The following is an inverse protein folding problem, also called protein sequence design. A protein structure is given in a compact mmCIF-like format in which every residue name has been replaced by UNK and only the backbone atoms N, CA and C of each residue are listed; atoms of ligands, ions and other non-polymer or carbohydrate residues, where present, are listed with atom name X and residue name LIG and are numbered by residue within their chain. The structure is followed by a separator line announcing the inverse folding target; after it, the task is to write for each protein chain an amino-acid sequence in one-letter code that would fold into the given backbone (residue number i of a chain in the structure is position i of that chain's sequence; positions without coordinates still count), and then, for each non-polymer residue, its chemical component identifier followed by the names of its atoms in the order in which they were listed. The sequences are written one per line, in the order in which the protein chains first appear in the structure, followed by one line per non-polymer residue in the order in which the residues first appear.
data_IF_880198088741
#
_entry.id   IF_880198088741
#
_cell.length_a   1.000
_cell.length_b   1.000
_cell.length_c   1.000
_cell.angle_alpha   90.00
_cell.angle_beta   90.00
_cell.angle_gamma   90.00
#
_symmetry.space_group_name_H-M   'P 1'
#
loop_
_entity.id
_entity.type
_entity.pdbx_description
1 polymer ?
#
# COMPACT_ATOMS: atom_id res chain seq x y z
N UNK A 1 -0.44 22.22 8.53
CA UNK A 1 -1.21 21.25 8.73
C UNK A 1 -1.75 20.78 7.43
N UNK A 2 -1.08 19.49 6.83
CA UNK A 2 -1.48 19.27 5.68
C UNK A 2 -2.80 18.89 5.94
N UNK A 3 -3.69 18.74 4.99
CA UNK A 3 -5.13 18.49 5.11
C UNK A 3 -5.04 16.99 5.08
N UNK A 4 -4.72 16.08 4.15
CA UNK A 4 -4.35 14.71 3.90
C UNK A 4 -3.08 14.30 4.16
N UNK A 5 -2.73 13.20 4.85
CA UNK A 5 -1.16 12.90 5.11
C UNK A 5 -0.84 11.61 4.16
N UNK A 6 -1.96 11.18 3.80
CA UNK A 6 -2.05 9.83 2.75
C UNK A 6 -2.46 9.72 1.69
N UNK A 7 -1.79 9.27 0.21
CA UNK A 7 -2.89 9.03 -0.42
C UNK A 7 -4.09 8.34 -0.61
N UNK A 8 -3.90 7.12 0.44
CA UNK A 8 -5.10 6.61 0.71
C UNK A 8 -6.38 7.38 1.56
N UNK A 9 -6.15 8.42 2.40
CA UNK A 9 -6.78 9.07 3.05
C UNK A 9 -8.10 10.23 1.75
N UNK A 10 -7.32 10.49 0.58
CA UNK A 10 -7.47 11.07 -0.10
C UNK A 10 -8.74 10.51 -1.34
N UNK A 11 -7.95 9.66 -1.37
CA UNK A 11 -8.65 8.14 -2.15
C UNK A 11 -10.07 8.01 -1.40
N UNK A 12 -9.99 7.64 -0.15
CA UNK A 12 -11.47 7.32 0.78
C UNK A 12 -12.20 8.44 0.66
N UNK A 13 -12.08 9.60 1.02
CA UNK A 13 -12.89 11.23 0.84
C UNK A 13 -13.09 11.28 -0.89
N UNK A 14 -12.69 10.97 -1.95
CA UNK A 14 -12.96 11.22 -3.27
C UNK A 14 -13.84 10.56 -3.85
N UNK A 15 -13.23 9.11 -3.52
CA UNK A 15 -14.39 8.26 -4.76
C UNK A 15 -15.57 8.29 -4.54
N UNK A 16 -16.22 8.19 -5.71
CA UNK A 16 -17.53 8.36 -5.75
C UNK A 16 -18.03 9.57 -5.62
N UNK A 17 -17.36 10.84 -5.22
CA UNK A 17 -18.30 12.27 -5.16
C UNK A 17 -18.09 12.80 -6.91
N UNK A 18 -18.90 13.99 -7.21
CA UNK A 18 -18.70 14.53 -7.77
C UNK A 18 -18.55 16.13 -7.25
N UNK A 19 -17.14 16.52 -7.60
CA UNK A 19 -15.99 16.89 -7.11
C UNK A 19 -16.27 18.45 -8.06
N UNK A 20 -16.57 19.51 -7.67
CA UNK A 20 -16.60 20.89 -8.27
C UNK A 20 -15.93 21.90 -7.96
N UNK A 21 -15.02 22.28 -7.84
CA UNK A 21 -14.10 23.26 -7.43
C UNK A 21 -14.74 24.83 -7.64
N UNK A 22 -14.72 25.20 -9.11
CA UNK A 22 -14.62 26.13 -9.57
C UNK A 22 -16.16 26.71 -10.42
N UNK A 23 -17.39 25.72 -10.18
CA UNK A 23 -18.62 26.47 -10.44
C UNK A 23 -18.89 26.60 -11.68
N UNK A 24 -18.40 26.07 -12.34
CA UNK A 24 -18.24 26.39 -13.95
C UNK A 24 -19.73 25.81 -14.57
N UNK A 25 -20.71 26.52 -14.79
CA UNK A 25 -21.78 25.89 -15.09
C UNK A 25 -22.17 25.09 -16.92
N UNK A 26 -21.11 25.30 -17.45
CA UNK A 26 -20.82 24.48 -18.78
C UNK A 26 -20.08 23.47 -18.59
N UNK A 27 -19.28 23.52 -17.41
CA UNK A 27 -17.98 22.70 -17.25
C UNK A 27 -18.17 21.70 -16.06
N UNK A 28 -19.33 21.47 -15.22
CA UNK A 28 -18.89 20.30 -14.29
C UNK A 28 -18.16 19.49 -13.98
N UNK A 29 -17.64 19.52 -12.76
CA UNK A 29 -17.29 17.68 -12.34
C UNK A 29 -16.06 17.47 -13.91
N UNK A 30 -15.15 18.14 -14.02
CA UNK A 30 -13.93 18.08 -14.88
C UNK A 30 -12.98 17.12 -14.56
N UNK A 31 -11.91 16.58 -14.27
CA UNK A 31 -10.69 15.69 -14.33
C UNK A 31 -9.88 16.97 -13.48
N UNK A 32 -9.65 18.55 -13.87
CA UNK A 32 -9.08 19.13 -12.88
C UNK A 32 -9.53 19.82 -11.92
N UNK A 33 -11.23 19.52 -11.58
CA UNK A 33 -11.39 19.65 -10.25
C UNK A 33 -10.69 18.75 -8.82
N UNK A 34 -10.35 17.77 -9.12
CA UNK A 34 -9.90 16.74 -8.19
C UNK A 34 -8.24 17.05 -8.15
N UNK A 35 -8.06 17.58 -8.81
CA UNK A 35 -6.53 18.36 -8.61
C UNK A 35 -6.70 19.51 -7.64
N UNK A 36 -7.71 20.30 -8.01
CA UNK A 36 -7.81 21.87 -7.51
C UNK A 36 -8.36 21.45 -5.86
N UNK A 37 -9.46 20.44 -6.16
CA UNK A 37 -9.70 20.25 -4.40
C UNK A 37 -8.68 19.96 -3.38
N UNK A 38 -7.63 19.26 -3.89
CA UNK A 38 -6.61 18.29 -3.41
C UNK A 38 -5.74 20.18 -3.10
N UNK A 39 -5.73 20.50 -3.81
CA UNK A 39 -4.39 21.90 -4.00
C UNK A 39 -4.99 22.57 -2.71
N UNK A 40 -6.43 23.19 -3.07
CA UNK A 40 -6.89 24.01 -2.04
C UNK A 40 -7.19 23.89 -0.90
N UNK A 41 -7.59 22.45 -0.66
CA UNK A 41 -7.77 22.01 0.69
C UNK A 41 -6.46 22.09 1.64
N UNK A 42 -5.19 21.69 0.77
CA UNK A 42 -3.91 21.60 1.52
C UNK A 42 -3.31 22.85 1.49
N UNK A 43 -4.29 23.87 1.08
CA UNK A 43 -3.99 25.71 0.75
C UNK A 43 -2.21 25.91 0.42
N UNK A 44 -2.35 24.98 -0.45
CA UNK A 44 -0.94 25.18 -1.89
C UNK A 44 -0.92 26.92 -2.21
N UNK A 45 -0.84 27.87 -2.04
CA UNK A 45 -0.85 28.91 -3.18
C UNK A 45 0.02 28.65 -4.44
N UNK A 46 -0.96 28.04 -5.42
CA UNK A 46 -0.42 27.99 -6.48
C UNK A 46 -1.32 28.01 -7.35
N UNK A 47 -1.10 28.60 -8.99
CA UNK A 47 -1.90 28.97 -10.09
C UNK A 47 -2.39 28.24 -10.84
N UNK A 48 -3.38 27.85 -10.54
CA UNK A 48 -4.26 26.36 -10.60
C UNK A 48 -4.73 26.87 -12.24
N UNK A 49 -5.10 27.79 -12.79
CA UNK A 49 -5.68 27.90 -14.44
C UNK A 49 -4.75 27.16 -15.44
N UNK A 50 -5.41 26.77 -16.27
CA UNK A 50 -4.84 26.38 -17.78
C UNK A 50 -4.66 27.42 -18.89
N UNK A 51 -3.66 27.99 -19.17
CA UNK A 51 -4.11 29.28 -19.42
C UNK A 51 -2.85 29.40 -20.96
N UNK A 52 -2.75 27.60 -21.62
CA UNK A 52 -2.33 27.85 -22.87
C UNK A 52 -3.47 27.24 -23.88
N UNK A 53 -4.30 25.94 -23.45
CA UNK A 53 -4.84 25.38 -24.02
C UNK A 53 -6.24 25.17 -23.50
N UNK A 54 -6.34 25.37 -22.08
CA UNK A 54 -7.32 25.37 -21.47
C UNK A 54 -7.64 23.76 -20.83
N UNK A 55 -6.64 22.66 -20.96
CA UNK A 55 -6.15 21.73 -20.41
C UNK A 55 -5.42 21.23 -19.25
N UNK A 56 -5.45 20.36 -18.83
CA UNK A 56 -4.81 20.35 -17.80
C UNK A 56 -3.55 19.68 -17.78
N UNK A 57 -2.91 19.41 -18.84
CA UNK A 57 -1.70 19.36 -19.78
C UNK A 57 -1.04 20.80 -19.03
N UNK A 58 -1.59 21.82 -19.60
CA UNK A 58 -1.06 23.27 -18.93
C UNK A 58 -0.36 22.84 -17.80
N UNK A 59 -1.11 22.72 -16.30
CA UNK A 59 -0.50 23.02 -15.19
C UNK A 59 0.79 22.16 -14.81
N UNK A 60 0.88 21.00 -15.99
CA UNK A 60 2.45 19.99 -15.46
C UNK A 60 3.73 21.15 -16.50
N UNK A 61 2.85 21.53 -17.93
CA UNK A 61 4.00 22.02 -18.91
C UNK A 61 4.58 23.65 -17.74
N UNK A 62 3.95 23.87 -17.38
CA UNK A 62 4.18 25.80 -16.69
C UNK A 62 4.20 25.52 -15.29
N UNK A 63 4.99 23.90 -14.38
CA UNK A 63 4.67 23.81 -13.23
C UNK A 63 5.85 24.48 -12.37
N UNK A 64 6.81 24.90 -12.94
CA UNK A 64 7.50 26.01 -12.12
C UNK A 64 7.04 27.40 -12.21
N UNK A 65 6.41 28.21 -13.24
CA UNK A 65 5.91 29.16 -13.53
C UNK A 65 4.85 29.11 -12.43
N UNK A 66 3.64 28.22 -12.15
CA UNK A 66 2.76 28.22 -11.43
C UNK A 66 3.11 27.78 -9.89
N UNK A 67 4.42 27.97 -9.62
CA UNK A 67 4.92 27.38 -7.92
C UNK A 67 4.70 26.30 -7.72
N UNK A 68 3.90 25.43 -8.38
CA UNK A 68 4.14 23.89 -7.89
C UNK A 68 5.33 23.00 -7.23
N UNK A 69 6.66 23.83 -7.61
CA UNK A 69 7.97 23.39 -7.22
C UNK A 69 8.07 23.45 -5.76
N UNK A 70 7.29 24.50 -5.27
CA UNK A 70 7.49 24.80 -3.74
C UNK A 70 6.60 23.21 -2.91
N UNK A 71 5.62 22.93 -3.64
CA UNK A 71 4.64 21.95 -2.98
C UNK A 71 5.02 20.18 -3.53
N UNK A 72 5.74 19.99 -4.53
CA UNK A 72 5.90 18.95 -5.66
C UNK A 72 7.23 18.72 -6.04
N UNK A 73 7.52 17.65 -5.80
CA UNK A 73 8.89 16.89 -7.02
C UNK A 73 7.96 16.48 -8.23
N UNK A 74 9.14 16.84 -9.27
CA UNK A 74 8.73 16.46 -10.79
C UNK A 74 9.28 14.90 -10.98
N UNK A 75 8.59 14.06 -11.52
CA UNK A 75 9.35 12.33 -12.33
C UNK A 75 8.56 12.58 -13.55
N UNK A 76 9.32 11.66 -14.30
CA UNK A 76 9.04 11.06 -15.32
C UNK A 76 7.90 10.06 -14.78
N UNK A 77 7.03 9.82 -16.27
CA UNK A 77 5.75 8.68 -16.15
C UNK A 77 6.34 7.24 -15.46
N UNK A 78 7.44 6.77 -15.65
CA UNK A 78 8.23 5.73 -15.23
C UNK A 78 8.55 5.17 -14.28
N UNK A 79 8.55 6.71 -13.51
CA UNK A 79 8.75 6.76 -12.06
C UNK A 79 7.76 7.30 -11.19
N UNK A 80 6.31 6.76 -11.35
CA UNK A 80 5.37 7.42 -10.87
C UNK A 80 5.29 6.22 -10.01
N UNK A 81 4.24 6.49 -8.74
CA UNK A 81 3.97 6.28 -7.76
C UNK A 81 2.59 6.24 -7.12
N UNK A 82 2.10 5.85 -6.14
CA UNK A 82 0.93 5.90 -5.51
C UNK A 82 0.69 6.84 -4.81
N UNK A 83 -0.53 7.82 -5.54
CA UNK A 83 -0.64 9.24 -5.19
C UNK A 83 0.00 10.67 -5.83
N UNK A 84 1.27 10.24 -6.54
CA UNK A 84 1.72 11.37 -7.52
C UNK A 84 0.40 11.31 -8.26
N UNK A 85 0.42 12.86 -8.48
CA UNK A 85 -0.55 13.52 -9.97
C UNK A 85 -0.23 13.22 -11.28
N UNK A 86 -0.58 12.46 -12.03
CA UNK A 86 0.07 12.48 -14.11
C UNK A 86 -0.86 12.97 -14.41
N UNK A 87 0.03 13.68 -15.61
CA UNK A 87 -0.54 14.62 -16.43
C UNK A 87 -0.55 13.97 -18.02
N UNK A 88 -1.91 13.84 -18.64
CA UNK A 88 -1.91 13.82 -19.87
C UNK A 88 -1.95 15.72 -20.70
N UNK A 89 -1.98 15.95 -21.96
CA UNK A 89 -2.10 17.02 -22.21
C UNK A 89 -3.71 17.41 -22.04
N UNK A 90 -4.81 16.49 -22.30
CA UNK A 90 -6.49 16.86 -21.75
C UNK A 90 -7.02 16.04 -20.30
N UNK A 91 -5.72 15.60 -19.58
CA UNK A 91 -6.19 14.94 -18.32
C UNK A 91 -5.25 14.94 -17.32
N UNK A 92 -5.85 14.75 -16.34
CA UNK A 92 -5.11 14.86 -14.43
C UNK A 92 -5.63 13.92 -13.96
N UNK A 93 -5.17 12.87 -13.04
CA UNK A 93 -5.50 11.95 -12.34
C UNK A 93 -4.54 11.26 -11.06
N UNK A 94 -4.55 11.23 -9.99
CA UNK A 94 -3.76 10.46 -9.13
C UNK A 94 -3.49 9.29 -9.58
N UNK A 95 -2.17 8.89 -9.53
CA UNK A 95 -1.82 7.39 -9.69
C UNK A 95 -2.23 6.25 -8.55
N UNK A 96 -2.72 5.53 -8.74
CA UNK A 96 -3.33 4.77 -7.68
C UNK A 96 -2.35 3.01 -7.82
N UNK A 97 -2.03 2.74 -9.16
CA UNK A 97 -1.22 1.63 -8.74
C UNK A 97 -0.88 1.88 -10.25
N UNK A 98 0.67 0.92 -10.49
CA UNK A 98 1.43 1.29 -11.53
C UNK A 98 1.71 -0.34 -12.19
N UNK A 99 1.75 -0.44 -13.16
CA UNK A 99 1.99 -1.92 -14.04
C UNK A 99 3.21 -1.36 -15.50
N UNK A 100 4.44 -1.37 -14.97
CA UNK A 100 5.01 -1.24 -15.73
C UNK A 100 5.05 -2.19 -16.60
N UNK A 101 5.10 -3.67 -16.23
CA UNK A 101 5.07 -4.47 -17.44
C UNK A 101 4.58 -4.32 -18.89
N UNK A 102 3.09 -3.83 -18.46
CA UNK A 102 2.00 -3.70 -19.30
C UNK A 102 1.71 -2.15 -19.71
N UNK A 103 2.97 -1.34 -19.38
CA UNK A 103 2.77 0.01 -19.63
C UNK A 103 0.99 0.59 -19.30
N UNK A 104 0.58 0.23 -18.01
CA UNK A 104 -0.33 0.54 -17.50
C UNK A 104 -0.11 1.25 -16.36
N UNK A 105 -1.22 2.40 -16.36
CA UNK A 105 -1.26 3.13 -15.10
C UNK A 105 -2.65 3.11 -14.13
N UNK A 106 -3.61 2.45 -13.39
CA UNK A 106 -4.89 2.86 -12.56
C UNK A 106 -4.83 4.30 -12.15
N UNK A 107 -5.57 5.10 -12.53
CA UNK A 107 -5.85 6.00 -11.76
C UNK A 107 -6.84 6.28 -11.13
N UNK A 108 -6.71 7.70 -9.80
CA UNK A 108 -8.22 7.75 -9.25
C UNK A 108 -8.59 9.43 -9.86
N UNK A 109 -9.59 9.65 -10.30
CA UNK A 109 -9.79 10.31 -11.07
C UNK A 109 -11.36 10.52 -11.57
N UNK A 110 -11.20 12.56 -11.76
CA UNK A 110 -13.42 12.65 -12.36
C UNK A 110 -13.30 12.87 -14.05
N UNK A 111 -13.79 12.52 -14.59
CA UNK A 111 -14.36 12.77 -15.89
C UNK A 111 -13.59 11.95 -16.28
N UNK A 112 -13.46 10.36 -16.29
CA UNK A 112 -12.55 9.58 -16.82
C UNK A 112 -14.16 8.57 -17.44
N UNK A 113 -13.86 8.54 -18.48
CA UNK A 113 -14.92 7.41 -19.16
C UNK A 113 -16.28 7.87 -19.42
N UNK A 114 -16.49 9.23 -19.68
CA UNK A 114 -17.26 9.86 -19.15
C UNK A 114 -18.12 10.12 -17.73
N UNK A 115 -17.96 9.46 -16.86
CA UNK A 115 -18.67 9.70 -15.45
C UNK A 115 -17.83 11.01 -14.30
N UNK A 116 -19.39 11.53 -14.35
CA UNK A 116 -19.29 13.17 -13.84
C UNK A 116 -18.74 13.23 -12.29
N UNK A 117 -18.03 11.77 -11.52
CA UNK A 117 -17.68 11.13 -10.20
C UNK A 117 -16.37 10.66 -9.92
N UNK A 118 -15.62 10.52 -9.47
CA UNK A 118 -14.40 10.37 -8.71
C UNK A 118 -14.29 8.77 -8.88
N UNK A 119 -13.88 8.33 -10.33
CA UNK A 119 -13.40 6.43 -10.21
C UNK A 119 -12.12 6.20 -10.31
N UNK A 120 -11.67 5.03 -10.39
CA UNK A 120 -10.76 4.16 -10.99
C UNK A 120 -11.04 3.89 -12.43
N UNK A 121 -9.77 4.12 -13.17
CA UNK A 121 -9.60 4.23 -14.78
C UNK A 121 -8.06 3.74 -14.95
N UNK A 122 -7.95 2.54 -15.80
CA UNK A 122 -6.53 2.49 -16.50
C UNK A 122 -6.16 3.32 -17.58
N UNK A 123 -5.00 3.93 -17.67
CA UNK A 123 -4.25 4.66 -18.55
C UNK A 123 -3.24 3.89 -19.12
N UNK A 124 -2.93 4.36 -20.74
CA UNK A 124 -1.23 4.08 -21.17
C UNK A 124 -0.53 5.17 -20.29
N UNK A 125 0.26 4.46 -19.33
CA UNK A 125 1.47 5.18 -18.60
C UNK A 125 2.21 6.12 -19.77
N UNK A 126 3.33 5.63 -21.05
CA UNK A 126 4.12 5.81 -21.76
C UNK A 126 3.18 7.11 -22.27
N UNK A 127 2.11 7.74 -22.65
CA UNK A 127 1.55 8.42 -22.73
C UNK A 127 1.22 9.95 -21.89
N UNK A 128 2.00 9.85 -20.57
CA UNK A 128 1.43 10.86 -20.02
C UNK A 128 2.91 11.86 -19.88
N UNK A 129 2.43 13.22 -19.76
CA UNK A 129 4.13 14.55 -19.74
C UNK A 129 4.53 13.89 -18.68
N UNK A 130 4.23 13.68 -17.46
CA UNK A 130 5.10 13.28 -16.42
C UNK A 130 4.23 13.38 -15.01
N UNK A 131 4.93 13.53 -13.66
CA UNK A 131 4.00 13.29 -12.69
C UNK A 131 4.59 14.49 -11.40
N UNK A 132 3.59 15.06 -10.48
CA UNK A 132 3.78 15.48 -9.81
C UNK A 132 3.73 14.79 -8.35
N UNK A 133 4.41 14.34 -7.33
CA UNK A 133 4.52 14.04 -6.18
C UNK A 133 4.67 14.93 -5.12
N UNK A 134 3.80 14.85 -4.20
CA UNK A 134 3.70 15.92 -3.10
C UNK A 134 4.29 15.92 -2.24
N UNK A 135 5.15 16.69 -1.54
CA UNK A 135 6.20 16.30 -0.43
C UNK A 135 5.87 16.21 0.52
N UNK A 136 4.45 16.63 0.82
CA UNK A 136 3.84 16.41 2.42
C UNK A 136 3.12 15.33 2.47
N UNK A 137 2.91 14.40 1.50
CA UNK A 137 2.56 12.74 1.79
C UNK A 137 3.77 12.49 2.70
N UNK A 138 3.01 11.80 4.04
CA UNK A 138 3.55 10.86 4.74
C UNK A 138 3.46 9.92 4.19
N UNK A 139 4.50 9.18 4.10
CA UNK A 139 4.24 7.76 3.81
C UNK A 139 3.77 7.24 4.52
N UNK A 140 2.82 6.29 3.85
CA UNK A 140 1.77 5.26 3.78
C UNK A 140 2.56 4.06 4.86
N UNK A 141 2.21 4.41 6.12
CA UNK A 141 2.04 3.43 7.76
C UNK A 141 0.96 2.59 7.63
N UNK A 142 1.51 1.21 8.12
CA UNK A 142 0.77 0.21 7.93
C UNK A 142 1.01 -0.75 7.17
N UNK A 143 0.10 -1.86 7.28
CA UNK A 143 -0.41 -2.80 6.25
C UNK A 143 -1.12 -2.40 5.17
N UNK A 144 -0.29 -2.99 3.70
CA UNK A 144 -0.63 -2.76 2.36
C UNK A 144 -0.90 -3.60 1.43
N UNK A 145 -2.23 -3.78 0.60
CA UNK A 145 -2.13 -4.89 -0.53
C UNK A 145 -1.48 -4.83 -1.39
N UNK A 146 -0.48 -4.90 -2.18
CA UNK A 146 -0.05 -4.89 -3.32
C UNK A 146 -0.25 -6.11 -4.46
N UNK A 147 -1.21 -5.70 -5.57
CA UNK A 147 -1.42 -7.22 -6.31
C UNK A 147 -2.39 -8.30 -5.38
N UNK A 148 -1.46 -9.30 -5.49
CA UNK A 148 -1.45 -10.24 -4.47
C UNK A 148 -0.62 -10.32 -3.32
N UNK A 149 -0.25 -9.48 -3.26
CA UNK A 149 1.20 -9.62 -1.76
C UNK A 149 0.73 -8.68 -1.14
N UNK A 150 1.06 -9.11 0.51
CA UNK A 150 0.74 -8.17 1.59
C UNK A 150 2.45 -7.06 2.17
N UNK A 151 2.40 -6.18 2.41
CA UNK A 151 3.61 -5.30 2.87
C UNK A 151 3.01 -4.49 4.13
N UNK A 152 4.09 -4.25 4.40
CA UNK A 152 4.13 -3.12 5.68
C UNK A 152 4.85 -2.25 5.34
N UNK A 153 4.52 -0.47 5.40
CA UNK A 153 4.99 0.86 5.47
C UNK A 153 5.09 0.70 7.12
N UNK A 154 6.60 1.14 6.80
CA UNK A 154 6.86 2.22 7.94
C UNK A 154 7.52 4.04 7.38
N UNK A 155 6.96 4.53 7.62
CA UNK A 155 7.98 5.49 7.31
C UNK A 155 7.98 5.75 5.52
N UNK A 156 7.32 5.07 4.73
CA UNK A 156 7.02 5.27 3.41
C UNK A 156 8.18 4.66 2.90
N UNK A 157 8.87 3.40 3.79
CA UNK A 157 9.41 2.58 3.69
C UNK A 157 9.08 1.21 3.92
N UNK A 158 8.98 0.24 2.53
CA UNK A 158 8.24 -1.64 3.33
C UNK A 158 9.36 -1.72 3.99
N UNK A 159 8.86 -2.01 5.45
CA UNK A 159 9.43 -2.77 6.04
C UNK A 159 10.11 -4.32 5.50
N UNK A 160 11.54 -5.00 5.74
CA UNK A 160 11.68 -6.26 5.58
C UNK A 160 12.88 -7.14 7.26
N UNK A 161 12.76 -8.32 6.74
CA UNK A 161 13.34 -8.70 7.51
C UNK A 161 12.19 -9.23 8.79
N UNK A 162 12.17 -9.50 10.07
CA UNK A 162 11.59 -9.71 11.18
C UNK A 162 11.33 -8.29 11.91
N UNK A 163 9.50 -8.45 11.86
CA UNK A 163 9.03 -7.42 12.11
C UNK A 163 7.77 -8.12 13.47
N UNK A 164 7.67 -7.91 14.35
CA UNK A 164 6.71 -7.50 15.30
C UNK A 164 5.32 -6.62 15.29
N UNK A 165 4.42 -6.78 14.93
CA UNK A 165 3.33 -5.99 14.21
C UNK A 165 2.09 -6.13 14.79
N UNK A 166 0.96 -4.90 15.14
CA UNK A 166 -0.05 -5.33 15.31
C UNK A 166 -0.95 -5.68 14.32
N UNK A 167 -2.31 -6.47 14.26
CA UNK A 167 -2.95 -6.78 13.18
C UNK A 167 -4.85 -6.98 14.21
N UNK A 168 -5.10 -7.41 13.08
CA UNK A 168 -6.37 -7.93 13.40
C UNK A 168 -6.96 -8.75 14.75
N UNK A 169 -5.79 -9.55 15.12
CA UNK A 169 -6.16 -11.05 15.93
C UNK A 169 -4.88 -9.94 17.07
N UNK A 170 -4.27 -8.84 16.90
CA UNK A 170 -3.65 -8.63 18.45
C UNK A 170 -2.24 -8.32 17.66
N UNK A 171 -0.79 -8.62 18.78
CA UNK A 171 0.20 -8.31 18.31
C UNK A 171 1.25 -9.73 17.78
N UNK A 172 1.54 -10.10 16.37
CA UNK A 172 2.51 -11.11 16.54
C UNK A 172 4.03 -10.64 15.79
N UNK A 173 4.54 -11.78 15.26
CA UNK A 173 5.70 -11.62 14.45
C UNK A 173 5.50 -12.14 12.86
N UNK A 174 5.90 -11.23 12.20
CA UNK A 174 5.84 -11.58 10.75
C UNK A 174 7.49 -11.28 10.36
N UNK A 175 7.68 -11.94 8.76
CA UNK A 175 8.66 -12.22 8.66
C UNK A 175 8.54 -11.44 6.53
N UNK A 176 9.46 -10.55 6.59
CA UNK A 176 8.99 -9.67 5.23
C UNK A 176 10.28 -10.25 3.97
N UNK A 177 10.29 -10.54 2.70
CA UNK A 177 11.59 -10.74 1.77
C UNK A 177 12.68 -8.99 1.56
N UNK A 178 13.61 -9.22 1.10
CA UNK A 178 14.08 -8.01 0.59
C UNK A 178 13.42 -7.14 0.04
N UNK A 179 12.05 -7.36 -0.90
CA UNK A 179 11.66 -6.70 -1.26
C UNK A 179 10.23 -6.16 -0.58
N UNK A 180 10.08 -6.84 0.50
CA UNK A 180 9.16 -6.06 1.79
C UNK A 180 7.73 -6.92 1.20
N UNK A 181 7.93 -8.09 0.51
CA UNK A 181 6.65 -8.46 0.88
C UNK A 181 6.61 -9.79 2.01
N UNK A 182 5.47 -9.61 2.70
CA UNK A 182 5.40 -10.59 3.80
C UNK A 182 5.13 -12.20 3.12
N UNK A 183 6.12 -13.00 3.85
CA UNK A 183 5.92 -13.91 3.71
C UNK A 183 5.33 -15.16 4.67
N UNK A 184 5.16 -16.57 4.09
CA UNK A 184 3.92 -17.66 4.48
C UNK A 184 4.67 -18.44 4.20
N UNK A 185 4.14 -20.01 4.88
CA UNK A 185 4.43 -21.62 5.32
C UNK A 185 5.71 -21.73 6.21
N UNK A 186 6.24 -22.65 5.77
CA UNK A 186 7.68 -22.53 6.23
C UNK A 186 8.69 -21.69 5.63
N UNK A 187 9.19 -21.71 6.54
CA UNK A 187 11.36 -20.72 6.34
C UNK A 187 12.04 -20.98 7.21
N UNK A 188 13.21 -21.27 6.91
CA UNK A 188 14.47 -21.82 7.75
C UNK A 188 15.03 -20.12 7.94
N UNK A 189 14.87 -19.43 8.54
CA UNK A 189 15.87 -18.51 9.05
C UNK A 189 16.49 -17.80 10.31
N UNK A 190 17.59 -17.05 9.92
CA UNK A 190 18.32 -16.67 10.86
C UNK A 190 17.53 -15.72 12.28
N UNK A 191 17.78 -16.34 12.86
CA UNK A 191 17.38 -15.36 14.68
C UNK A 191 18.34 -15.35 15.40
N UNK A 192 18.45 -14.72 16.86
CA UNK A 192 19.46 -14.27 17.48
C UNK A 192 19.86 -15.57 18.56
N UNK A 193 18.85 -16.80 18.23
CA UNK A 193 18.89 -17.89 18.95
C UNK A 193 19.99 -19.15 18.26
N UNK A 194 20.23 -18.26 16.93
CA UNK A 194 20.86 -19.57 15.56
C UNK A 194 20.28 -19.52 14.48
N UNK A 195 19.70 -20.27 13.87
CA UNK A 195 19.16 -20.48 12.56
C UNK A 195 18.19 -22.10 13.32
N UNK A 196 16.72 -21.59 12.84
CA UNK A 196 16.04 -22.87 12.86
C UNK A 196 14.42 -22.58 11.92
N UNK A 197 13.86 -23.47 11.24
CA UNK A 197 12.16 -23.20 10.94
C UNK A 197 11.08 -22.64 11.51
N UNK A 198 10.51 -22.11 11.27
CA UNK A 198 9.56 -21.69 11.45
C UNK A 198 8.42 -21.83 10.65
N UNK A 199 7.14 -21.30 11.05
CA UNK A 199 6.30 -21.59 9.99
C UNK A 199 5.04 -19.87 10.41
N UNK A 200 4.79 -19.61 9.41
CA UNK A 200 3.52 -18.28 9.12
C UNK A 200 2.39 -19.08 8.13
N UNK A 201 1.65 -18.52 9.16
CA UNK A 201 0.10 -18.95 8.64
C UNK A 201 0.18 -18.71 7.31
N UNK A 202 -1.72 -18.59 7.18
CA UNK A 202 -2.08 -17.40 5.71
C UNK A 202 -2.07 -16.44 5.90
N UNK A 203 -1.95 -15.64 6.85
CA UNK A 203 -2.19 -14.33 7.39
C UNK A 203 -1.09 -13.53 7.92
N UNK A 204 0.07 -14.34 7.58
CA UNK A 204 1.69 -13.86 7.80
C UNK A 204 1.92 -13.87 9.44
N UNK A 205 0.96 -14.14 10.69
CA UNK A 205 1.79 -14.65 11.44
C UNK A 205 2.80 -15.55 12.00
N UNK A 206 3.22 -15.26 13.00
CA UNK A 206 3.92 -16.67 13.40
C UNK A 206 3.57 -17.54 14.28
N UNK A 207 3.28 -19.19 13.94
CA UNK A 207 2.97 -20.07 14.63
C UNK A 207 3.69 -20.11 15.69
N UNK A 208 3.04 -20.66 17.35
CA UNK A 208 3.56 -20.98 18.46
C UNK A 208 3.29 -22.20 19.23
N UNK A 209 3.56 -22.89 19.57
CA UNK A 209 2.83 -24.35 20.10
C UNK A 209 2.84 -25.26 19.38
N UNK A 210 1.57 -26.47 19.54
CA UNK A 210 1.52 -27.59 18.77
C UNK A 210 0.94 -27.39 17.21
N UNK A 211 1.26 -27.82 16.60
CA UNK A 211 0.01 -27.62 15.25
C UNK A 211 0.36 -28.73 14.17
N UNK A 212 -0.23 -29.07 13.37
CA UNK A 212 -0.57 -30.07 12.23
C UNK A 212 -0.49 -29.20 10.98
N UNK A 213 0.60 -29.94 10.36
CA UNK A 213 0.90 -28.99 9.60
C UNK A 213 1.87 -30.19 8.21
N UNK A 214 1.78 -29.24 6.63
CA UNK A 214 2.23 -30.28 5.43
C UNK A 214 3.56 -29.79 5.57
N UNK A 215 4.78 -30.95 5.44
CA UNK A 215 5.60 -30.75 4.80
C UNK A 215 6.24 -31.95 3.38
N UNK A 216 6.38 -31.09 2.80
CA UNK A 216 6.90 -31.74 1.35
C UNK A 216 6.20 -33.33 1.32
N UNK A 217 4.65 -32.88 1.20
CA UNK A 217 3.33 -33.71 0.72
C UNK A 217 2.97 -34.67 2.05
N UNK A 218 3.64 -34.40 3.32
CA UNK A 218 3.47 -35.29 4.35
C UNK A 218 2.52 -34.53 5.56
N UNK A 219 1.45 -34.72 6.09
CA UNK A 219 0.89 -34.26 7.24
C UNK A 219 1.82 -34.45 8.28
N UNK A 220 2.05 -33.51 9.09
CA UNK A 220 2.20 -33.79 10.55
C UNK A 220 2.27 -33.49 11.70
N UNK A 221 2.56 -33.41 12.89
CA UNK A 221 2.63 -32.56 14.07
C UNK A 221 3.98 -32.11 14.65
N UNK A 222 4.03 -30.65 14.12
CA UNK A 222 5.23 -29.45 14.87
C UNK A 222 4.59 -28.82 15.85
N UNK A 223 6.24 -28.62 16.70
CA UNK A 223 6.04 -27.88 18.10
C UNK A 223 7.06 -26.83 17.50
N UNK A 224 6.23 -25.73 18.28
CA UNK A 224 6.68 -24.28 17.93
C UNK A 224 7.08 -23.69 19.03
N UNK A 225 8.43 -23.21 19.78
CA UNK A 225 8.86 -23.06 21.07
C UNK A 225 7.63 -21.37 21.02
N UNK A 226 6.99 -21.30 22.19
CA UNK A 226 6.18 -20.57 22.67
C UNK A 226 6.32 -19.00 23.17
N UNK A 227 7.79 -18.84 23.08
CA UNK A 227 8.29 -17.57 23.26
C UNK A 227 9.15 -17.22 21.99
N UNK A 228 9.75 -18.38 21.52
CA UNK A 228 10.46 -17.69 20.26
C UNK A 228 10.32 -17.55 18.74
N UNK A 229 9.14 -18.97 18.64
CA UNK A 229 8.52 -19.26 17.73
C UNK A 229 9.83 -20.51 16.54
N UNK A 230 10.70 -20.68 17.18
CA UNK A 230 11.64 -21.85 16.46
C UNK A 230 10.83 -23.10 16.64
N UNK A 231 10.93 -23.93 15.49
CA UNK A 231 10.39 -25.13 15.57
C UNK A 231 11.16 -26.26 16.36
N UNK A 232 11.24 -26.73 16.86
CA UNK A 232 11.85 -27.88 18.33
C UNK A 232 12.03 -29.31 17.34
N UNK A 233 13.40 -29.71 18.10
CA UNK A 233 13.61 -30.97 17.78
C UNK A 233 14.47 -32.12 18.65
N UNK A 234 14.26 -33.27 18.98
CA UNK A 234 14.83 -34.26 19.74
C UNK A 234 13.69 -34.35 20.64
N UNK A 235 14.10 -35.03 21.80
CA UNK A 235 12.99 -35.04 23.05
C UNK A 235 12.73 -34.04 23.35
N UNK A 236 11.09 -33.92 23.89
CA UNK A 236 10.68 -32.68 24.35
C UNK A 236 10.12 -33.05 25.51
N UNK A 237 9.70 -32.65 26.61
CA UNK A 237 9.21 -33.29 27.75
C UNK A 237 8.18 -31.66 27.91
N UNK A 238 6.78 -32.42 27.68
CA UNK A 238 5.86 -31.42 27.30
C UNK A 238 4.24 -31.84 28.70
N UNK A 239 3.72 -31.10 29.32
CA UNK A 239 2.33 -31.00 29.68
C UNK A 239 1.34 -30.85 28.82
N UNK A 240 0.64 -31.50 28.89
CA UNK A 240 -0.43 -31.40 27.16
C UNK A 240 -1.74 -31.14 28.02
N UNK A 241 -2.56 -30.53 26.94
CA UNK A 241 -3.81 -30.42 27.43
C UNK A 241 -4.90 -30.36 26.66
N UNK A 242 -5.64 -31.50 27.55
CA UNK A 242 -6.57 -31.86 26.33
C UNK A 242 -8.38 -31.25 26.57
N UNK A 243 -9.07 -31.06 25.67
CA UNK A 243 -10.21 -30.66 25.76
C UNK A 243 -11.41 -32.03 26.42
N UNK A 244 -12.66 -31.60 26.95
CA UNK A 244 -13.43 -32.55 27.48
C UNK A 244 -13.79 -34.01 26.49
N UNK A 245 -13.46 -33.80 24.72
CA UNK A 245 -13.97 -35.32 23.94
C UNK A 245 -12.06 -36.00 23.96
N UNK A 246 -11.09 -35.51 24.60
CA UNK A 246 -9.56 -35.55 24.49
C UNK A 246 -8.88 -35.38 23.57
N UNK A 247 -9.52 -34.44 22.80
CA UNK A 247 -8.65 -33.69 21.50
C UNK A 247 -7.80 -32.73 22.16
N UNK A 248 -6.31 -32.87 21.53
CA UNK A 248 -4.82 -32.36 22.14
C UNK A 248 -5.49 -30.60 21.94
N UNK A 249 -5.69 -29.83 22.59
CA UNK A 249 -5.84 -28.10 22.30
C UNK A 249 -4.28 -27.05 22.91
N UNK A 250 -3.45 -27.96 23.24
CA UNK A 250 -2.24 -27.12 23.61
C UNK A 250 -1.31 -28.01 24.57
N UNK A 251 -0.26 -27.75 24.82
CA UNK A 251 1.03 -28.03 25.73
C UNK A 251 1.99 -27.11 25.56
N UNK A 252 2.49 -26.88 26.82
CA UNK A 252 4.18 -26.47 27.38
C UNK A 252 5.07 -27.13 28.04
N UNK A 253 6.30 -26.92 27.44
CA UNK A 253 7.52 -27.45 27.86
C UNK A 253 7.53 -27.06 29.15
N UNK A 254 7.84 -28.51 29.65
CA UNK A 254 8.03 -28.54 31.08
C UNK A 254 9.76 -28.27 31.37
#
# INVERSE_FOLDING_TARGET
MSYWKTPHEYYKYALGKSIDVDNYPRQKYQCFDTFADFNNKNKHNVNLLCSITGYAGDLYKLRYEKGYDKYFEFFYPKHAERGDWIFWNQHVAMVWEVDLANDKVLCLGQNQGGAPYVNLKWYKLSTALGCMRWKGWIATEGWTKEGKHWCFYRNGKKVTGWQELEWSKGKDWFIFSKDGVMLTGWQFLKWSGGQSWFYFNSSGAMLKGIHKLEWMGKEDTYYFDPKTGAMQTGIITMKLVFDKNGCLIGGTKV
#
